data_IF_519870957905
#
_entry.id   IF_519870957905
#
_cell.length_a   1.000
_cell.length_b   1.000
_cell.length_c   1.000
_cell.angle_alpha   90.00
_cell.angle_beta   90.00
_cell.angle_gamma   90.00
#
_symmetry.space_group_name_H-M   'P 1'
#
loop_
_entity.id
_entity.type
_entity.pdbx_description
1 polymer ?
#
# COMPACT_ATOMS: atom_id res chain seq x y z
N UNK A 1 10.01 -77.95 -15.31
CA UNK A 1 8.49 -76.87 -14.76
C UNK A 1 8.64 -76.76 -13.12
N UNK A 2 8.92 -75.61 -13.51
CA UNK A 2 8.83 -74.33 -12.70
C UNK A 2 8.04 -73.12 -12.39
N UNK A 3 7.27 -72.99 -11.75
CA UNK A 3 5.79 -72.23 -11.41
C UNK A 3 6.28 -71.04 -10.98
N UNK A 4 5.82 -69.67 -11.77
CA UNK A 4 6.23 -68.78 -11.03
C UNK A 4 5.31 -67.87 -10.76
N UNK A 5 4.95 -67.81 -9.19
CA UNK A 5 4.15 -66.82 -8.47
C UNK A 5 4.34 -65.69 -8.80
N UNK A 6 3.25 -64.88 -8.93
CA UNK A 6 3.03 -63.55 -9.22
C UNK A 6 2.82 -62.87 -8.11
N UNK A 7 3.37 -61.99 -7.00
CA UNK A 7 2.48 -61.71 -6.03
C UNK A 7 2.27 -60.05 -6.60
N UNK A 8 0.88 -60.53 -6.51
CA UNK A 8 0.55 -58.61 -6.47
C UNK A 8 0.52 -57.59 -5.42
N UNK A 9 1.30 -56.63 -5.27
CA UNK A 9 1.30 -55.64 -4.21
C UNK A 9 0.14 -54.52 -4.62
N UNK A 10 -0.66 -54.85 -3.73
CA UNK A 10 -2.10 -53.69 -4.07
C UNK A 10 -1.27 -52.52 -3.17
N UNK A 11 -0.86 -51.37 -3.58
CA UNK A 11 -0.25 -50.29 -2.90
C UNK A 11 -1.44 -49.64 -2.24
N UNK A 12 -1.93 -49.28 -1.18
CA UNK A 12 -2.79 -48.55 -0.47
C UNK A 12 -2.00 -46.64 -0.30
N UNK A 13 -2.57 -46.12 -1.74
CA UNK A 13 -1.96 -44.98 -1.53
C UNK A 13 -3.22 -43.56 -0.28
N UNK A 14 -2.96 -43.62 0.62
CA UNK A 14 -2.94 -42.91 1.68
C UNK A 14 -3.08 -41.41 1.26
N UNK A 15 -3.78 -41.08 0.66
CA UNK A 15 -4.09 -39.55 0.29
C UNK A 15 -4.26 -38.68 1.64
N UNK A 16 -2.88 -37.92 2.00
CA UNK A 16 -2.89 -37.33 3.33
C UNK A 16 -3.48 -35.95 2.98
N UNK A 17 -5.07 -36.31 3.06
CA UNK A 17 -5.32 -34.20 2.89
C UNK A 17 -4.63 -33.51 3.97
N UNK A 18 -3.86 -32.87 4.01
CA UNK A 18 -3.61 -31.87 4.17
C UNK A 18 -4.56 -31.13 4.87
N UNK A 19 -4.30 -30.14 5.90
CA UNK A 19 -5.37 -29.62 6.38
C UNK A 19 -5.13 -28.19 5.95
N UNK A 20 -6.02 -27.56 4.76
CA UNK A 20 -5.70 -26.51 4.32
C UNK A 20 -5.54 -25.11 5.59
N UNK A 21 -3.98 -24.84 5.70
CA UNK A 21 -3.71 -24.08 7.02
C UNK A 21 -4.88 -23.04 6.70
N UNK A 22 -5.55 -23.06 8.42
CA UNK A 22 -6.15 -21.57 8.63
C UNK A 22 -5.54 -20.16 8.08
N UNK A 23 -5.96 -19.30 7.27
CA UNK A 23 -5.05 -17.88 7.07
C UNK A 23 -5.12 -17.55 8.60
N UNK A 24 -4.18 -17.02 9.34
CA UNK A 24 -3.83 -16.34 10.37
C UNK A 24 -4.99 -15.26 10.18
N UNK A 25 -5.99 -15.29 10.94
CA UNK A 25 -6.56 -13.70 11.21
C UNK A 25 -6.05 -12.57 11.59
N UNK A 26 -5.86 -11.72 11.38
CA UNK A 26 -5.43 -10.46 11.18
C UNK A 26 -6.53 -9.65 12.92
N UNK A 27 -5.35 -9.53 13.68
CA UNK A 27 -5.79 -9.54 15.62
C UNK A 27 -6.69 -8.31 15.35
N UNK A 28 -8.06 -8.27 16.05
CA UNK A 28 -8.69 -7.89 16.53
C UNK A 28 -8.29 -6.61 17.84
N UNK A 29 -8.45 -5.18 17.83
CA UNK A 29 -8.04 -4.53 19.26
C UNK A 29 -8.75 -5.05 20.35
N UNK A 30 -8.11 -5.36 21.28
CA UNK A 30 -8.97 -5.77 22.51
C UNK A 30 -10.37 -4.52 23.09
N UNK A 31 -11.22 -4.81 23.05
CA UNK A 31 -12.32 -4.13 23.58
C UNK A 31 -12.80 -2.83 22.79
N UNK A 32 -12.14 -2.54 21.47
CA UNK A 32 -12.54 -1.73 20.26
C UNK A 32 -13.76 -2.17 19.65
N UNK A 33 -14.30 -1.48 18.87
CA UNK A 33 -15.47 -1.48 17.98
C UNK A 33 -15.54 -0.56 17.26
N UNK A 34 -16.51 -0.77 16.08
CA UNK A 34 -16.91 0.14 15.08
C UNK A 34 -18.18 -0.01 15.04
N UNK A 35 -19.16 0.88 15.51
CA UNK A 35 -20.36 1.26 15.23
C UNK A 35 -20.71 2.30 14.69
N UNK A 36 -21.56 1.69 13.26
CA UNK A 36 -22.75 2.61 12.55
C UNK A 36 -23.96 2.59 13.28
N UNK A 37 -24.54 3.80 13.06
CA UNK A 37 -25.84 4.32 13.66
C UNK A 37 -26.14 5.90 13.42
N UNK A 38 -27.35 6.38 13.56
CA UNK A 38 -27.45 7.75 13.48
C UNK A 38 -26.73 8.79 14.89
N UNK A 39 -26.18 10.00 14.19
CA UNK A 39 -25.66 10.59 15.09
C UNK A 39 -26.59 10.98 16.45
N UNK A 40 -27.88 11.26 16.18
CA UNK A 40 -28.70 11.16 17.30
C UNK A 40 -29.02 9.86 18.40
N UNK A 41 -28.73 8.77 18.12
CA UNK A 41 -29.04 7.15 18.56
C UNK A 41 -27.36 6.74 19.26
N UNK A 42 -26.46 7.45 18.55
CA UNK A 42 -25.18 6.94 18.74
C UNK A 42 -24.88 7.04 20.95
N UNK A 43 -25.63 8.15 21.38
CA UNK A 43 -25.38 8.14 22.52
C UNK A 43 -26.30 6.93 23.75
N UNK A 44 -27.48 6.78 22.92
CA UNK A 44 -28.54 6.12 23.32
C UNK A 44 -28.10 4.57 23.37
N UNK A 45 -27.24 4.43 21.93
CA UNK A 45 -27.18 2.66 21.76
C UNK A 45 -25.75 2.33 22.73
N UNK A 46 -24.64 3.92 22.88
CA UNK A 46 -23.51 3.76 24.04
C UNK A 46 -24.40 3.09 25.10
N UNK A 47 -25.30 4.23 25.64
CA UNK A 47 -25.99 4.03 27.36
C UNK A 47 -26.08 2.66 27.33
N UNK A 48 -27.26 2.28 26.49
CA UNK A 48 -27.78 0.35 26.51
C UNK A 48 -27.00 -0.39 26.56
N UNK A 49 -25.89 -0.17 25.90
CA UNK A 49 -25.07 -1.56 25.23
C UNK A 49 -23.25 -1.10 26.62
N UNK A 50 -23.49 -0.56 27.26
CA UNK A 50 -22.56 -0.26 28.24
C UNK A 50 -21.26 0.22 27.52
N UNK A 51 -21.21 0.66 25.74
CA UNK A 51 -19.78 0.97 25.27
C UNK A 51 -19.68 2.60 26.11
N UNK A 52 -18.47 2.74 25.00
CA UNK A 52 -17.88 4.23 25.71
C UNK A 52 -17.81 4.71 23.98
N UNK A 53 -18.10 6.05 23.60
CA UNK A 53 -17.59 6.55 22.14
C UNK A 53 -16.31 6.99 22.76
N UNK A 54 -15.44 6.13 22.11
CA UNK A 54 -13.82 7.54 22.01
C UNK A 54 -14.04 8.24 20.79
N UNK A 55 -14.71 8.22 19.31
CA UNK A 55 -14.52 9.53 18.79
C UNK A 55 -15.25 8.85 17.62
N UNK A 56 -15.45 9.71 16.78
CA UNK A 56 -16.66 9.47 15.17
C UNK A 56 -15.25 9.82 13.96
N UNK A 57 -16.13 9.60 13.06
CA UNK A 57 -15.16 9.14 11.39
C UNK A 57 -15.58 10.75 11.29
N UNK A 58 -16.68 11.21 11.17
CA UNK A 58 -16.73 12.49 10.76
C UNK A 58 -17.59 13.39 11.83
N UNK A 59 -17.07 14.05 12.53
CA UNK A 59 -17.37 15.21 13.49
C UNK A 59 -17.87 16.30 12.69
N UNK A 60 -19.44 16.25 13.66
CA UNK A 60 -20.08 17.90 12.86
C UNK A 60 -21.54 17.08 12.31
N UNK A 61 -21.65 15.82 11.96
CA UNK A 61 -22.71 15.14 11.76
C UNK A 61 -24.19 15.88 12.47
N UNK A 62 -25.16 16.59 11.79
CA UNK A 62 -26.35 16.68 12.25
C UNK A 62 -27.02 15.66 12.40
N UNK A 63 -27.79 15.63 13.51
CA UNK A 63 -29.16 14.84 14.09
C UNK A 63 -29.92 14.29 12.90
N UNK A 64 -29.54 12.84 13.18
CA UNK A 64 -30.63 12.55 11.87
C UNK A 64 -29.34 11.95 11.06
N UNK A 65 -28.52 12.01 10.37
CA UNK A 65 -27.32 11.89 10.18
C UNK A 65 -26.56 10.83 10.53
N UNK A 66 -26.43 9.84 9.54
CA UNK A 66 -25.27 8.74 9.78
C UNK A 66 -24.09 9.48 10.30
N UNK A 67 -23.86 8.52 11.31
CA UNK A 67 -22.05 8.37 11.90
C UNK A 67 -21.25 7.07 11.78
N UNK A 68 -20.18 7.23 12.27
CA UNK A 68 -19.48 6.12 12.32
C UNK A 68 -18.66 6.02 13.68
N UNK A 69 -18.77 5.60 14.64
CA UNK A 69 -17.91 5.75 16.01
C UNK A 69 -17.00 4.67 16.40
N UNK A 70 -15.68 4.93 16.68
CA UNK A 70 -14.63 4.15 17.27
C UNK A 70 -15.40 4.13 19.03
N UNK A 71 -16.07 2.53 19.39
CA UNK A 71 -16.34 2.94 20.56
C UNK A 71 -15.54 1.67 21.61
N UNK A 72 -15.51 1.65 22.94
CA UNK A 72 -14.81 0.68 23.47
C UNK A 72 -15.90 0.10 24.36
N UNK A 73 -15.83 -1.35 24.58
CA UNK A 73 -16.47 -2.06 26.03
C UNK A 73 -15.98 -3.04 27.11
N UNK A 74 -16.01 -2.29 28.48
CA UNK A 74 -15.27 -2.91 29.38
C UNK A 74 -15.77 -4.67 29.55
N UNK A 75 -17.10 -5.12 29.23
CA UNK A 75 -17.36 -6.48 28.89
C UNK A 75 -16.85 -7.82 27.80
N UNK A 76 -16.93 -8.50 28.44
CA UNK A 76 -15.90 -9.72 27.37
C UNK A 76 -16.36 -9.54 25.81
N UNK A 77 -15.73 -9.80 24.85
CA UNK A 77 -16.09 -9.41 23.74
C UNK A 77 -17.14 -10.39 23.23
N UNK A 78 -17.34 -12.07 23.31
CA UNK A 78 -18.55 -12.50 22.74
C UNK A 78 -20.39 -12.33 22.53
N UNK A 79 -20.43 -12.05 24.41
CA UNK A 79 -21.29 -11.32 24.50
C UNK A 79 -22.17 -10.07 23.93
N UNK A 80 -21.05 -9.01 23.33
CA UNK A 80 -21.55 -8.02 23.35
C UNK A 80 -21.43 -7.59 21.92
N UNK A 81 -20.94 -8.60 20.74
CA UNK A 81 -21.40 -8.44 19.28
C UNK A 81 -23.11 -8.55 18.99
N UNK A 82 -23.33 -9.47 19.98
CA UNK A 82 -24.73 -10.36 19.40
C UNK A 82 -25.69 -9.27 19.93
N UNK A 83 -25.73 -8.65 21.32
CA UNK A 83 -26.46 -8.25 21.94
C UNK A 83 -26.29 -6.71 21.10
N UNK A 84 -25.41 -6.19 20.99
CA UNK A 84 -25.12 -4.57 20.28
C UNK A 84 -26.33 -4.66 18.42
N UNK A 85 -25.55 -6.00 17.94
CA UNK A 85 -26.13 -6.28 16.93
C UNK A 85 -27.74 -6.34 16.52
N UNK A 86 -28.42 -7.01 17.66
CA UNK A 86 -29.44 -7.03 18.28
C UNK A 86 -30.58 -5.54 17.87
N UNK A 87 -29.90 -4.96 18.22
CA UNK A 87 -30.68 -3.53 18.47
C UNK A 87 -31.15 -2.99 17.19
N UNK A 88 -31.97 -2.44 17.02
CA UNK A 88 -32.24 -1.96 15.37
C UNK A 88 -32.42 -0.60 15.01
N UNK A 89 -31.25 0.44 16.30
CA UNK A 89 -31.32 1.52 15.89
C UNK A 89 -29.56 1.30 15.46
N UNK A 90 -29.18 0.24 15.53
CA UNK A 90 -27.70 0.01 14.90
C UNK A 90 -27.68 -1.01 13.55
N UNK A 91 -26.74 0.01 12.54
CA UNK A 91 -26.41 -0.59 10.94
C UNK A 91 -26.11 -1.52 11.24
N UNK A 92 -24.77 -1.40 11.80
CA UNK A 92 -23.56 -2.38 11.86
C UNK A 92 -22.48 -2.34 12.98
N UNK A 93 -22.02 -3.31 13.42
CA UNK A 93 -21.10 -3.31 14.43
C UNK A 93 -19.91 -4.71 14.33
N UNK A 94 -18.80 -4.49 13.94
CA UNK A 94 -17.54 -4.82 13.64
C UNK A 94 -16.40 -4.52 14.80
N UNK A 95 -15.47 -5.54 15.13
CA UNK A 95 -14.17 -5.46 15.80
C UNK A 95 -13.36 -4.50 15.26
N UNK A 96 -12.80 -3.58 15.79
CA UNK A 96 -11.73 -2.55 14.92
C UNK A 96 -9.88 -3.66 15.07
N UNK A 97 -9.67 -3.89 13.46
CA UNK A 97 -8.69 -4.91 13.55
C UNK A 97 -7.78 -4.50 13.15
N UNK A 98 -6.57 -5.03 13.70
CA UNK A 98 -5.16 -4.58 13.46
C UNK A 98 -4.84 -4.71 11.49
N UNK A 99 -4.30 -3.80 11.31
CA UNK A 99 -3.92 -3.94 9.67
C UNK A 99 -2.04 -3.79 9.28
N UNK A 100 -1.59 -4.46 8.94
CA UNK A 100 -0.47 -4.39 8.38
C UNK A 100 0.03 -3.98 7.10
N UNK A 101 1.36 -3.70 7.15
CA UNK A 101 1.90 -3.00 6.00
C UNK A 101 2.49 -4.70 5.56
N UNK A 102 2.56 -4.81 4.50
CA UNK A 102 2.46 -6.56 3.95
C UNK A 102 4.55 -6.79 4.10
N UNK A 103 5.31 -5.36 4.16
CA UNK A 103 6.74 -5.73 4.01
C UNK A 103 7.09 -5.96 5.43
N UNK A 104 6.37 -5.86 6.25
CA UNK A 104 7.18 -6.04 7.67
C UNK A 104 6.70 -7.53 7.99
N UNK A 105 6.33 -8.45 7.19
CA UNK A 105 6.57 -9.80 6.86
C UNK A 105 7.65 -9.86 6.15
N UNK A 106 9.12 -10.92 6.24
CA UNK A 106 9.82 -10.73 5.76
C UNK A 106 9.84 -11.78 4.19
N UNK A 107 9.84 -10.87 3.59
CA UNK A 107 9.79 -11.66 1.98
C UNK A 107 11.12 -12.46 1.90
N UNK A 108 10.68 -13.62 1.12
CA UNK A 108 12.60 -13.99 0.61
C UNK A 108 13.06 -13.53 -0.60
N UNK A 109 14.39 -12.93 -0.41
CA UNK A 109 14.52 -12.59 -1.82
C UNK A 109 14.93 -13.26 -2.85
N UNK A 110 15.04 -12.91 -4.51
CA UNK A 110 14.92 -13.63 -4.82
C UNK A 110 16.41 -12.93 -5.82
N UNK A 111 17.12 -13.75 -6.70
CA UNK A 111 18.54 -13.97 -7.23
C UNK A 111 18.22 -12.50 -8.08
N UNK A 112 17.37 -11.98 -8.14
CA UNK A 112 17.20 -10.62 -9.48
C UNK A 112 18.16 -9.68 -9.16
N UNK A 113 18.51 -9.44 -7.90
CA UNK A 113 19.00 -8.14 -7.12
C UNK A 113 20.35 -7.90 -7.91
N UNK A 114 21.12 -8.61 -8.47
CA UNK A 114 22.79 -8.37 -9.22
C UNK A 114 22.13 -7.42 -9.92
N UNK A 115 20.88 -7.20 -10.66
CA UNK A 115 21.45 -5.99 -11.81
C UNK A 115 20.89 -4.73 -11.31
N UNK A 116 20.55 -4.24 -10.33
CA UNK A 116 20.12 -3.07 -9.33
C UNK A 116 21.50 -2.64 -9.10
N UNK A 117 22.10 -3.57 -7.94
CA UNK A 117 23.84 -3.23 -7.69
C UNK A 117 24.57 -2.83 -8.48
N UNK A 118 24.34 -2.42 -9.90
CA UNK A 118 24.87 -2.07 -10.90
C UNK A 118 23.94 -0.15 -10.97
N UNK A 119 23.02 0.00 -10.66
CA UNK A 119 22.44 1.23 -11.50
C UNK A 119 22.32 2.00 -10.27
N UNK A 120 22.43 1.32 -8.82
CA UNK A 120 22.46 2.56 -7.63
C UNK A 120 23.43 3.07 -7.25
N UNK A 121 24.88 3.28 -8.04
CA UNK A 121 25.90 3.86 -7.68
C UNK A 121 25.75 4.87 -8.60
N UNK A 122 25.04 5.27 -9.70
CA UNK A 122 24.43 6.36 -10.51
C UNK A 122 23.68 7.31 -9.58
N UNK A 123 24.66 7.87 -8.72
CA UNK A 123 23.93 8.91 -8.28
C UNK A 123 24.06 10.51 -8.87
N UNK A 124 24.61 10.21 -10.02
CA UNK A 124 24.73 11.52 -10.92
C UNK A 124 23.03 12.39 -10.38
N UNK A 125 23.25 13.59 -10.00
CA UNK A 125 21.57 14.48 -9.83
C UNK A 125 21.60 14.94 -11.57
N UNK A 126 20.30 14.74 -12.01
CA UNK A 126 19.31 14.97 -12.88
C UNK A 126 18.60 16.15 -12.52
N UNK A 127 17.72 16.77 -13.33
CA UNK A 127 16.70 17.37 -13.34
C UNK A 127 15.67 16.83 -13.58
N UNK A 128 14.71 16.58 -13.09
CA UNK A 128 13.74 15.73 -13.31
C UNK A 128 12.14 16.22 -12.63
N UNK A 129 11.62 16.99 -13.66
CA UNK A 129 10.34 17.68 -14.00
C UNK A 129 9.83 18.47 -12.65
N UNK A 130 11.08 19.45 -12.20
CA UNK A 130 11.73 20.41 -11.53
C UNK A 130 12.79 20.15 -10.62
N UNK A 131 12.56 19.51 -9.58
CA UNK A 131 13.65 18.48 -8.34
C UNK A 131 15.07 17.74 -9.46
N UNK A 132 16.05 18.28 -8.61
CA UNK A 132 16.98 16.91 -9.10
C UNK A 132 17.16 15.78 -8.55
N UNK A 133 17.00 14.67 -9.46
CA UNK A 133 16.99 13.64 -8.46
C UNK A 133 18.20 12.64 -8.80
N UNK A 134 18.85 11.31 -8.50
CA UNK A 134 19.47 10.91 -8.76
C UNK A 134 19.19 9.75 -10.19
N UNK A 135 20.15 9.72 -11.08
CA UNK A 135 19.43 9.21 -12.40
C UNK A 135 19.34 8.06 -12.06
N UNK A 136 20.04 7.02 -11.12
CA UNK A 136 19.63 5.76 -10.80
C UNK A 136 18.08 5.61 -10.63
N UNK A 137 17.86 6.59 -9.95
CA UNK A 137 16.52 6.57 -9.80
C UNK A 137 15.21 6.28 -11.00
N UNK A 138 15.77 7.87 -11.85
CA UNK A 138 14.75 8.04 -12.86
C UNK A 138 14.83 7.09 -13.56
N UNK A 139 15.66 6.79 -14.12
CA UNK A 139 15.94 5.56 -14.91
C UNK A 139 15.95 4.24 -14.90
N UNK A 140 15.53 3.84 -13.69
CA UNK A 140 15.72 2.31 -13.37
C UNK A 140 14.81 1.43 -14.32
N UNK A 141 15.12 -0.15 -13.97
CA UNK A 141 14.94 -1.04 -15.03
C UNK A 141 13.08 -0.92 -14.98
N UNK A 142 12.58 -0.35 -13.48
CA UNK A 142 10.74 -0.80 -13.84
C UNK A 142 10.05 0.52 -14.12
N UNK A 143 11.03 1.65 -14.63
CA UNK A 143 10.86 2.41 -15.11
C UNK A 143 10.50 2.66 -16.91
N UNK A 144 11.65 1.62 -17.39
CA UNK A 144 12.03 0.90 -18.37
C UNK A 144 10.86 -0.04 -18.58
N UNK A 145 10.47 -0.69 -17.86
CA UNK A 145 10.00 -2.01 -17.88
C UNK A 145 8.22 -2.03 -18.54
N UNK A 146 7.81 -0.57 -17.57
CA UNK A 146 6.60 0.11 -17.90
C UNK A 146 6.18 1.46 -18.69
N UNK A 147 7.29 1.34 -19.53
CA UNK A 147 7.60 2.35 -20.52
C UNK A 147 6.95 3.66 -19.95
N UNK A 148 7.68 4.21 -18.61
CA UNK A 148 7.35 5.84 -18.43
C UNK A 148 7.89 6.64 -19.14
N UNK A 149 9.10 6.72 -19.68
CA UNK A 149 9.50 7.77 -20.53
C UNK A 149 8.73 8.33 -21.78
N UNK A 150 8.52 6.92 -22.07
CA UNK A 150 7.81 7.14 -23.60
C UNK A 150 6.55 7.41 -23.27
N UNK A 151 5.40 7.36 -22.27
CA UNK A 151 4.10 7.44 -21.51
C UNK A 151 4.72 9.17 -21.72
N UNK A 152 5.67 9.75 -20.50
CA UNK A 152 5.74 10.92 -20.47
C UNK A 152 6.16 11.73 -21.63
N UNK A 153 6.98 11.52 -22.59
CA UNK A 153 7.22 11.98 -23.88
C UNK A 153 5.98 12.53 -24.70
N UNK A 154 4.88 11.37 -24.69
CA UNK A 154 3.70 11.86 -25.79
C UNK A 154 2.43 11.75 -24.99
N UNK A 155 2.31 11.64 -23.93
CA UNK A 155 0.72 11.34 -23.10
C UNK A 155 0.58 12.70 -21.94
N UNK A 156 0.98 11.87 -21.24
CA UNK A 156 1.04 12.93 -19.03
C UNK A 156 2.43 12.61 -18.92
N UNK A 157 2.37 13.20 -17.79
CA UNK A 157 3.48 13.70 -16.32
C UNK A 157 2.78 13.34 -15.02
N UNK A 158 1.27 13.40 -15.21
CA UNK A 158 0.46 13.15 -14.00
C UNK A 158 0.15 14.32 -13.48
N UNK A 159 -1.79 14.18 -13.01
CA UNK A 159 -2.56 15.24 -12.83
C UNK A 159 -2.94 14.84 -11.68
N UNK A 160 -3.97 16.01 -11.23
CA UNK A 160 -4.72 15.99 -9.46
C UNK A 160 -3.83 15.35 -8.29
N UNK A 161 -4.41 14.72 -7.65
CA UNK A 161 -3.83 14.86 -6.35
C UNK A 161 -4.29 13.35 -6.10
N UNK A 162 -3.04 12.47 -5.63
CA UNK A 162 -2.64 11.01 -5.07
C UNK A 162 -2.45 11.05 -3.46
N UNK A 163 -3.70 10.66 -3.04
CA UNK A 163 -3.23 10.26 -1.52
C UNK A 163 -2.49 8.81 -0.97
N UNK A 164 -1.67 8.74 -0.14
CA UNK A 164 -1.28 8.22 0.17
C UNK A 164 -1.61 7.63 1.65
N UNK A 165 -2.27 6.62 1.72
CA UNK A 165 -2.39 6.00 3.57
C UNK A 165 -1.19 5.13 3.96
N UNK A 166 -0.86 5.35 4.64
CA UNK A 166 0.88 5.35 5.02
C UNK A 166 1.66 5.32 6.29
N UNK A 167 2.56 5.11 6.79
CA UNK A 167 3.35 5.62 8.04
C UNK A 167 3.62 7.25 8.30
N UNK A 168 3.86 7.87 6.87
CA UNK A 168 4.16 9.20 7.10
C UNK A 168 5.36 9.47 5.42
N UNK A 169 5.10 10.97 5.70
CA UNK A 169 5.90 11.24 4.33
C UNK A 169 6.92 12.03 4.68
N UNK A 170 8.81 11.74 4.62
CA UNK A 170 9.36 13.18 4.52
C UNK A 170 9.60 13.91 3.39
N UNK A 171 8.45 14.93 3.95
CA UNK A 171 8.16 16.72 3.36
C UNK A 171 9.36 17.34 2.12
N UNK A 172 10.46 16.97 3.54
CA UNK A 172 11.18 17.64 3.11
C UNK A 172 12.42 16.80 1.59
N UNK A 173 12.00 15.71 1.58
CA UNK A 173 12.85 14.98 0.55
C UNK A 173 12.99 15.52 -0.95
N UNK A 174 14.03 16.20 -1.41
CA UNK A 174 14.45 17.01 -2.59
C UNK A 174 13.89 16.57 -3.68
N UNK A 175 13.61 15.22 -3.93
CA UNK A 175 12.62 14.59 -5.02
C UNK A 175 11.01 14.51 -4.50
N UNK A 176 10.62 15.12 -3.62
CA UNK A 176 9.01 15.48 -3.66
C UNK A 176 9.35 17.10 -3.71
N UNK A 177 9.92 17.82 -3.46
CA UNK A 177 9.70 19.21 -3.54
C UNK A 177 8.35 19.46 -4.64
N UNK A 178 7.62 20.55 -3.88
CA UNK A 178 6.56 20.91 -4.60
C UNK A 178 5.68 20.37 -4.98
N UNK A 179 5.53 19.10 -4.31
CA UNK A 179 4.63 18.11 -4.91
C UNK A 179 3.54 17.48 -3.79
N UNK A 180 4.05 17.68 -2.36
CA UNK A 180 3.30 18.09 -0.83
C UNK A 180 2.18 18.59 -1.28
N UNK A 181 0.94 18.05 -1.00
CA UNK A 181 -0.18 19.35 -0.68
C UNK A 181 -0.55 18.61 1.18
N UNK A 182 -1.39 19.45 1.87
CA UNK A 182 -1.72 19.68 3.04
C UNK A 182 -2.61 17.84 3.53
N UNK A 183 -2.21 17.63 4.21
CA UNK A 183 -2.25 16.12 4.63
C UNK A 183 -2.71 15.66 6.15
N UNK A 184 -3.11 14.42 6.56
CA UNK A 184 -3.78 14.42 8.14
C UNK A 184 -3.05 13.34 8.69
N UNK A 185 -2.40 13.60 9.85
CA UNK A 185 -2.04 11.69 10.58
C UNK A 185 -3.12 11.47 11.69
N UNK A 186 -3.39 10.30 11.39
CA UNK A 186 -4.70 9.79 12.27
C UNK A 186 -4.18 9.41 13.33
N UNK A 187 -2.80 8.72 13.56
CA UNK A 187 -2.15 8.32 14.64
C UNK A 187 -2.70 9.36 16.05
N UNK A 188 -2.30 10.83 15.36
CA UNK A 188 -1.77 11.97 16.41
C UNK A 188 -3.31 12.71 16.19
N UNK A 189 -4.05 12.27 15.50
CA UNK A 189 -5.03 13.50 15.38
C UNK A 189 -4.70 14.78 15.17
N UNK A 190 -4.13 15.14 14.30
CA UNK A 190 -3.86 16.45 14.13
C UNK A 190 -3.49 16.87 12.72
N UNK A 191 -3.62 18.02 12.09
CA UNK A 191 -3.67 18.12 10.58
C UNK A 191 -2.01 18.60 10.85
N UNK A 192 -1.07 17.57 10.18
CA UNK A 192 0.19 17.66 10.01
C UNK A 192 0.90 17.31 8.87
N UNK A 193 1.58 17.31 8.31
CA UNK A 193 2.64 16.77 7.35
C UNK A 193 3.62 15.77 8.60
N UNK A 194 3.33 14.96 8.76
CA UNK A 194 4.46 14.32 9.79
C UNK A 194 5.52 13.47 8.66
N UNK A 195 6.46 13.22 8.62
CA UNK A 195 7.45 12.62 8.35
C UNK A 195 7.68 11.74 9.43
N UNK A 196 7.98 10.16 9.12
CA UNK A 196 8.61 9.07 9.93
C UNK A 196 9.95 9.61 11.00
N UNK A 197 10.75 10.56 10.04
CA UNK A 197 11.87 10.96 10.79
C UNK A 197 11.28 11.55 12.96
N UNK A 198 9.81 12.37 12.55
CA UNK A 198 9.27 12.55 14.09
C UNK A 198 9.20 11.41 15.00
N UNK A 199 8.97 10.63 14.58
CA UNK A 199 8.69 8.83 15.26
C UNK A 199 9.80 8.27 15.41
N UNK A 200 10.91 8.54 15.28
CA UNK A 200 12.11 8.10 15.96
C UNK A 200 12.90 8.67 16.48
N UNK A 201 14.19 8.18 18.06
CA UNK A 201 14.53 9.71 18.77
C UNK A 201 15.11 10.05 17.92
N UNK A 202 15.31 11.50 18.95
CA UNK A 202 16.36 12.61 18.18
C UNK A 202 17.64 12.18 17.79
N UNK A 203 18.05 11.44 18.81
CA UNK A 203 19.50 10.92 18.63
C UNK A 203 19.69 10.02 17.30
N UNK A 204 18.54 8.87 16.29
CA UNK A 204 18.36 8.35 15.74
C UNK A 204 18.04 9.45 14.39
N UNK A 205 17.39 10.42 14.59
CA UNK A 205 16.68 11.44 13.44
C UNK A 205 18.05 12.58 13.39
N UNK A 206 19.23 12.70 13.97
CA UNK A 206 19.92 13.40 14.08
C UNK A 206 21.48 12.46 13.42
N UNK A 207 21.85 10.89 13.68
CA UNK A 207 22.30 10.45 12.44
C UNK A 207 22.37 10.07 11.41
N UNK A 208 20.92 10.07 11.09
CA UNK A 208 20.24 10.28 9.80
C UNK A 208 20.76 11.34 8.61
N UNK A 209 20.37 12.52 9.38
CA UNK A 209 20.61 13.82 9.36
C UNK A 209 22.35 14.24 8.75
N UNK A 210 22.87 13.27 9.68
CA UNK A 210 24.52 13.59 9.83
C UNK A 210 25.14 12.77 8.72
N UNK A 211 24.54 11.88 8.48
CA UNK A 211 24.84 11.00 7.00
C UNK A 211 24.69 11.92 5.51
N UNK A 212 23.50 12.26 5.98
CA UNK A 212 23.27 13.10 5.02
C UNK A 212 24.35 14.24 4.28
N UNK A 213 24.44 14.94 5.58
CA UNK A 213 26.13 15.79 5.26
C UNK A 213 27.12 15.10 4.88
N UNK A 214 27.51 13.91 5.79
CA UNK A 214 28.12 13.11 5.17
C UNK A 214 28.72 12.79 3.51
N UNK A 215 27.21 12.29 3.40
CA UNK A 215 27.84 11.74 2.07
C UNK A 215 27.85 12.75 0.69
N UNK A 216 27.00 13.92 1.11
CA UNK A 216 27.72 15.14 0.05
C UNK A 216 28.83 15.62 0.34
N UNK A 217 29.76 15.13 1.26
CA UNK A 217 31.04 15.96 0.91
C UNK A 217 32.24 14.50 0.78
N UNK A 218 31.52 13.24 0.57
CA UNK A 218 32.74 12.36 -0.03
C UNK A 218 31.95 11.66 -1.08
N UNK A 219 32.26 11.93 -1.95
CA UNK A 219 32.25 10.96 -3.29
C UNK A 219 33.51 9.64 -3.05
N UNK A 220 33.26 8.57 -3.20
CA UNK A 220 33.59 7.32 -3.52
C UNK A 220 34.24 6.23 -1.99
N UNK A 221 33.24 5.31 -1.82
CA UNK A 221 33.97 3.98 -1.74
C UNK A 221 32.67 3.11 -1.34
N UNK A 222 31.63 2.57 -2.19
CA UNK A 222 31.30 1.36 -1.86
C UNK A 222 31.71 0.40 -0.89
N UNK A 223 31.11 0.28 0.28
CA UNK A 223 32.05 -0.34 1.11
C UNK A 223 30.84 -1.70 0.78
N UNK A 224 31.58 -2.68 1.37
CA UNK A 224 31.08 -3.78 1.35
C UNK A 224 30.02 -4.43 2.46
N UNK A 225 29.95 -3.14 3.41
CA UNK A 225 28.62 -3.49 3.88
C UNK A 225 27.35 -2.62 3.38
N UNK A 226 27.68 -1.82 2.77
CA UNK A 226 26.37 -1.28 1.94
C UNK A 226 26.08 -2.32 0.76
N UNK A 227 26.36 -2.87 0.13
CA UNK A 227 26.39 -4.33 -0.82
C UNK A 227 25.78 -5.33 0.31
N UNK A 228 26.12 -5.88 1.23
CA UNK A 228 24.97 -6.63 1.88
C UNK A 228 23.90 -5.85 2.70
N UNK A 229 23.90 -4.89 2.38
CA UNK A 229 22.56 -3.86 3.16
C UNK A 229 21.63 -4.12 1.27
N UNK A 230 21.99 -3.82 0.49
CA UNK A 230 21.08 -3.87 -0.58
C UNK A 230 20.93 -5.85 -0.90
N UNK A 231 21.52 -6.72 0.03
CA UNK A 231 20.93 -8.08 -0.45
C UNK A 231 20.16 -8.09 0.85
N UNK A 232 19.35 -7.28 1.48
CA UNK A 232 18.35 -7.88 2.33
C UNK A 232 17.73 -7.03 2.15
N UNK A 233 16.38 -7.50 2.40
CA UNK A 233 14.93 -6.34 2.39
C UNK A 233 14.92 -5.20 3.19
N UNK A 234 14.10 -4.37 2.72
CA UNK A 234 14.11 -3.18 3.54
C UNK A 234 14.07 -3.27 4.79
N UNK A 235 13.37 -4.20 5.57
CA UNK A 235 13.60 -4.55 7.33
C UNK A 235 14.67 -4.78 7.66
N UNK A 236 15.75 -5.36 6.44
CA UNK A 236 16.93 -5.64 7.13
C UNK A 236 18.00 -4.65 7.25
N UNK A 237 17.82 -3.53 6.24
CA UNK A 237 18.34 -2.09 5.93
C UNK A 237 18.16 -1.23 7.59
N UNK A 238 16.62 -1.50 7.94
CA UNK A 238 16.17 -0.90 8.79
C UNK A 238 16.51 -1.44 10.14
N UNK A 239 16.84 -2.76 10.60
CA UNK A 239 17.25 -3.92 11.50
C UNK A 239 18.91 -3.38 11.84
N UNK A 240 19.13 -3.26 10.87
CA UNK A 240 20.71 -2.61 10.81
C UNK A 240 21.35 -1.48 11.26
N UNK A 241 19.94 -0.79 11.73
CA UNK A 241 20.40 0.48 12.03
C UNK A 241 19.37 1.22 13.48
N UNK A 242 18.98 0.06 13.36
CA UNK A 242 18.00 -0.17 14.82
C UNK A 242 16.37 0.57 14.49
N UNK A 243 16.38 0.84 13.32
CA UNK A 243 15.04 1.63 12.80
C UNK A 243 13.86 1.01 12.89
N UNK A 244 12.50 0.70 12.82
CA UNK A 244 11.78 0.74 13.29
C UNK A 244 11.15 -0.58 11.49
N UNK A 245 10.18 -1.15 11.29
CA UNK A 245 10.30 -2.21 10.97
C UNK A 245 9.56 -1.49 9.22
N UNK A 246 8.78 -0.39 9.20
CA UNK A 246 7.89 -0.16 8.23
C UNK A 246 8.87 1.52 8.18
N UNK A 247 9.78 2.22 8.88
CA UNK A 247 10.30 3.55 8.70
C UNK A 247 10.55 4.13 7.44
N UNK A 248 10.03 4.97 7.16
CA UNK A 248 10.20 5.55 5.63
C UNK A 248 9.38 4.79 4.57
N UNK A 249 8.43 3.84 4.83
CA UNK A 249 7.66 2.98 3.36
C UNK A 249 6.66 3.87 3.05
N UNK A 250 6.13 4.97 3.51
CA UNK A 250 5.30 5.86 2.87
C UNK A 250 5.93 7.22 2.01
N UNK A 251 7.66 7.41 2.35
CA UNK A 251 8.23 7.89 1.78
C UNK A 251 8.77 7.36 0.23
N UNK A 252 9.00 6.18 0.64
CA UNK A 252 9.58 5.32 -0.33
C UNK A 252 8.51 5.26 -1.80
N UNK A 253 7.18 4.67 -0.66
CA UNK A 253 5.73 4.59 -1.98
C UNK A 253 5.87 6.02 -2.21
N UNK A 254 5.80 7.10 -1.87
CA UNK A 254 5.51 8.78 -2.56
C UNK A 254 6.75 8.65 -3.79
N UNK A 255 7.85 8.31 -3.15
CA UNK A 255 9.16 8.47 -4.22
C UNK A 255 8.52 7.73 -6.01
N UNK A 256 7.73 6.63 -5.80
CA UNK A 256 7.60 5.59 -6.81
C UNK A 256 6.24 5.73 -7.66
N UNK A 257 5.39 6.84 -6.84
CA UNK A 257 4.04 7.92 -7.31
C UNK A 257 4.74 8.91 -7.76
N UNK A 258 6.19 9.44 -7.33
CA UNK A 258 6.38 10.62 -7.96
C UNK A 258 6.93 10.05 -9.22
N UNK A 259 8.04 8.98 -8.99
CA UNK A 259 8.47 8.20 -10.58
C UNK A 259 7.63 7.90 -11.60
N UNK A 260 6.79 7.70 -11.79
CA UNK A 260 5.47 7.59 -12.34
C UNK A 260 4.56 9.02 -12.73
N UNK A 261 4.40 9.36 -11.83
CA UNK A 261 3.27 10.88 -12.01
C UNK A 261 4.34 12.54 -11.44
N UNK A 262 5.48 12.53 -11.83
CA UNK A 262 6.00 13.37 -11.44
C UNK A 262 5.70 14.64 -11.86
N UNK A 263 4.55 15.31 -11.85
CA UNK A 263 3.94 15.99 -11.53
C UNK A 263 2.19 16.15 -10.71
N UNK A 264 1.79 15.14 -10.54
CA UNK A 264 0.80 14.61 -9.43
C UNK A 264 1.32 15.66 -8.04
N UNK A 265 0.14 15.57 -7.29
CA UNK A 265 0.57 15.95 -6.14
C UNK A 265 -0.13 15.01 -5.18
N UNK A 266 0.65 14.94 -3.89
CA UNK A 266 0.36 13.63 -3.16
C UNK A 266 0.40 14.48 -1.56
N UNK A 267 -0.78 13.45 -1.23
CA UNK A 267 -1.67 13.73 0.01
C UNK A 267 -1.09 13.28 1.00
N UNK A 268 -0.38 13.33 2.10
CA UNK A 268 0.09 12.28 3.11
C UNK A 268 -0.95 11.57 3.90
N UNK A 269 -1.36 10.81 4.19
CA UNK A 269 -2.46 10.76 5.17
C UNK A 269 -1.60 9.37 6.32
N UNK A 270 -1.15 9.62 7.05
CA UNK A 270 -0.59 8.55 8.22
C UNK A 270 -1.29 8.21 9.25
N UNK A 271 -1.80 6.86 8.96
CA UNK A 271 -2.35 5.63 9.50
C UNK A 271 -2.03 4.49 9.68
N UNK A 272 -0.45 4.78 9.94
CA UNK A 272 0.17 3.71 10.12
C UNK A 272 1.13 3.99 11.34
N UNK A 273 1.57 3.19 11.92
CA UNK A 273 3.01 3.50 12.57
C UNK A 273 3.90 3.13 12.03
N UNK A 274 5.14 3.95 12.60
CA UNK A 274 7.11 3.52 11.86
C UNK A 274 6.79 1.55 12.24
N UNK A 275 6.11 0.74 12.59
CA UNK A 275 6.50 -0.55 13.07
C UNK A 275 5.68 -0.92 12.11
N UNK A 276 4.91 -0.41 11.02
CA UNK A 276 3.89 -0.49 10.06
C UNK A 276 2.16 -1.16 10.33
N UNK A 277 1.92 -1.02 11.67
CA UNK A 277 0.77 -1.26 12.39
C UNK A 277 -0.14 -0.23 12.40
N UNK A 278 -1.30 -0.39 11.83
CA UNK A 278 -2.41 0.62 11.67
C UNK A 278 -3.80 0.05 12.20
N UNK A 279 -4.97 0.43 12.04
CA UNK A 279 -6.34 0.25 12.53
C UNK A 279 -7.10 0.43 11.11
N UNK A 280 -8.12 -0.50 11.03
CA UNK A 280 -9.26 -0.48 10.41
C UNK A 280 -10.09 1.33 10.71
N UNK A 281 -10.08 1.64 11.37
CA UNK A 281 -10.88 2.55 12.02
C UNK A 281 -10.33 4.00 11.49
N UNK A 282 -8.98 4.08 11.74
CA UNK A 282 -8.08 5.09 11.16
C UNK A 282 -8.14 4.97 9.55
N UNK A 283 -7.72 3.99 9.25
CA UNK A 283 -8.01 4.08 7.88
C UNK A 283 -8.52 3.81 7.00
N UNK A 284 -10.08 4.12 7.60
CA UNK A 284 -11.68 4.26 6.99
C UNK A 284 -11.98 6.08 7.35
N UNK A 285 -11.21 6.41 8.50
CA UNK A 285 -11.00 7.88 8.46
C UNK A 285 -9.99 8.74 7.40
N UNK A 286 -9.03 7.79 6.97
CA UNK A 286 -7.97 8.69 5.95
C UNK A 286 -8.67 8.23 4.16
N UNK A 287 -9.38 7.19 4.10
CA UNK A 287 -10.63 7.38 2.82
C UNK A 287 -11.16 8.30 2.67
N UNK A 288 -12.16 8.63 3.55
CA UNK A 288 -13.44 9.41 3.48
C UNK A 288 -12.62 11.11 3.48
N UNK A 289 -11.31 11.29 3.99
CA UNK A 289 -10.55 12.45 4.51
C UNK A 289 -10.19 12.89 2.93
N UNK A 290 -9.24 11.29 2.75
CA UNK A 290 -8.59 11.86 0.85
C UNK A 290 -9.88 12.24 -0.02
N UNK A 291 -11.09 11.83 0.00
CA UNK A 291 -12.41 11.84 -0.66
C UNK A 291 -12.56 13.19 -0.60
N UNK A 292 -12.78 13.49 0.66
CA UNK A 292 -13.42 14.96 0.83
C UNK A 292 -12.21 16.25 0.77
N UNK A 293 -11.22 15.99 0.65
CA UNK A 293 -9.90 17.07 0.46
C UNK A 293 -9.62 16.56 -1.38
N UNK A 294 -10.33 15.96 -2.01
CA UNK A 294 -10.14 15.86 -3.76
C UNK A 294 -9.07 15.55 -4.10
N UNK A 295 -8.69 14.56 -3.34
CA UNK A 295 -8.12 13.29 -3.80
C UNK A 295 -8.49 12.70 -5.21
N UNK A 296 -7.76 12.42 -5.73
CA UNK A 296 -8.30 11.56 -7.37
C UNK A 296 -8.09 10.08 -7.28
N UNK A 297 -6.51 10.07 -6.37
CA UNK A 297 -6.56 8.73 -6.35
C UNK A 297 -6.15 8.42 -4.88
N UNK A 298 -6.15 6.73 -4.44
CA UNK A 298 -6.00 6.48 -3.12
C UNK A 298 -5.00 5.46 -3.60
N UNK A 299 -3.78 6.08 -2.88
CA UNK A 299 -2.95 4.28 -2.63
C UNK A 299 -2.85 3.72 -1.30
N UNK A 300 -3.40 2.54 -1.39
CA UNK A 300 -3.43 2.00 -0.05
C UNK A 300 -2.38 0.67 -0.31
N UNK A 301 -1.12 1.03 0.13
CA UNK A 301 -0.22 0.25 0.82
C UNK A 301 -0.23 -1.36 1.42
N UNK A 302 -1.02 -1.67 2.37
CA UNK A 302 -1.81 -2.16 3.01
C UNK A 302 -2.31 -3.71 3.10
N UNK A 303 -2.64 -3.92 3.73
CA UNK A 303 -3.29 -5.71 3.65
C UNK A 303 -3.92 -6.19 4.50
N UNK A 304 -5.33 -6.71 4.59
CA UNK A 304 -6.10 -7.11 5.89
C UNK A 304 -6.72 -8.62 5.37
N UNK A 305 -6.59 -9.48 6.44
CA UNK A 305 -7.12 -11.08 5.86
C UNK A 305 -8.36 -11.15 5.97
N UNK A 306 -8.93 -10.24 7.67
CA UNK A 306 -10.80 -10.34 7.81
C UNK A 306 -11.54 -9.35 6.77
N UNK A 307 -12.48 -9.19 6.33
CA UNK A 307 -13.26 -8.75 5.47
C UNK A 307 -13.87 -7.60 6.37
N UNK A 308 -14.03 -6.24 5.94
CA UNK A 308 -14.90 -5.51 7.05
C UNK A 308 -15.94 -4.32 6.43
N UNK A 309 -17.27 -4.78 6.84
CA UNK A 309 -17.99 -3.93 6.04
C UNK A 309 -17.93 -2.18 6.20
N UNK A 310 -17.75 -1.58 6.77
CA UNK A 310 -17.27 -0.47 7.12
C UNK A 310 -16.14 0.13 6.21
N UNK A 311 -15.46 -0.71 5.91
CA UNK A 311 -13.75 -0.50 4.95
C UNK A 311 -14.74 -0.90 3.61
N UNK A 312 -15.42 -1.60 3.26
CA UNK A 312 -15.99 -1.78 2.04
C UNK A 312 -17.09 -0.08 1.57
N UNK A 313 -17.55 0.67 2.76
CA UNK A 313 -18.76 1.36 2.43
C UNK A 313 -17.42 2.78 2.21
N UNK A 314 -16.38 2.52 2.67
CA UNK A 314 -15.36 3.53 2.75
C UNK A 314 -14.67 3.58 1.11
N UNK A 315 -14.54 2.81 0.96
CA UNK A 315 -14.12 2.04 -0.72
C UNK A 315 -15.19 2.63 -1.68
N UNK A 316 -16.57 2.10 -1.51
CA UNK A 316 -17.10 2.58 -2.22
C UNK A 316 -17.97 4.05 -2.23
N UNK A 317 -17.47 4.64 -1.28
CA UNK A 317 -17.72 6.06 -0.89
C UNK A 317 -16.68 6.55 -1.79
N UNK A 318 -15.63 6.57 -1.82
CA UNK A 318 -14.64 7.21 -3.12
C UNK A 318 -15.12 6.84 -4.31
N UNK A 319 -15.29 5.50 -4.68
CA UNK A 319 -15.55 5.55 -6.16
C UNK A 319 -16.86 5.84 -6.27
N UNK A 320 -17.64 6.42 -5.74
CA UNK A 320 -19.43 7.03 -5.91
C UNK A 320 -18.92 8.46 -6.31
N UNK A 321 -17.34 8.61 -5.87
CA UNK A 321 -16.63 10.21 -5.86
C UNK A 321 -15.69 10.71 -6.87
N UNK A 322 -15.63 9.00 -8.05
CA UNK A 322 -14.64 9.11 -9.33
C UNK A 322 -13.33 8.83 -8.34
N UNK A 323 -13.24 8.22 -7.61
CA UNK A 323 -11.76 8.29 -6.71
C UNK A 323 -11.53 7.17 -7.05
N UNK A 324 -10.00 6.94 -7.68
CA UNK A 324 -9.23 5.36 -8.26
C UNK A 324 -8.65 5.07 -6.91
N UNK A 325 -9.17 3.94 -6.56
CA UNK A 325 -8.76 3.15 -5.46
C UNK A 325 -7.45 1.99 -5.98
N UNK A 326 -6.50 1.92 -5.03
CA UNK A 326 -5.36 1.10 -5.54
C UNK A 326 -4.82 0.44 -4.14
N UNK A 327 -4.83 -0.51 -4.58
CA UNK A 327 -3.79 -1.52 -3.25
C UNK A 327 -2.94 -3.08 -3.66
N UNK A 328 -2.22 -2.90 -2.59
CA UNK A 328 -1.51 -4.04 -2.68
C UNK A 328 -1.72 -5.02 -2.33
N UNK A 329 -1.42 -6.25 -3.11
CA UNK A 329 -1.98 -7.91 -3.10
C UNK A 329 -1.32 -8.48 -1.81
N UNK A 330 -0.78 -8.13 -1.39
CA UNK A 330 0.37 -8.57 -0.01
C UNK A 330 1.59 -9.46 -0.70
N UNK A 331 2.08 -9.94 0.63
CA UNK A 331 3.38 -10.73 0.28
C UNK A 331 4.02 -12.12 0.41
N UNK A 332 3.11 -12.91 0.38
CA UNK A 332 3.10 -14.32 1.86
C UNK A 332 3.13 -15.37 0.60
N UNK A 333 3.43 -15.24 -0.99
CA UNK A 333 3.25 -16.32 -1.85
C UNK A 333 2.32 -17.17 -2.16
N UNK A 334 1.18 -16.46 -1.63
CA UNK A 334 -0.28 -17.22 -2.02
C UNK A 334 -1.36 -17.04 -2.59
N UNK A 335 -2.08 -17.91 -2.89
CA UNK A 335 -3.84 -17.68 -3.79
C UNK A 335 -4.47 -17.71 -2.42
N UNK A 336 -4.76 -16.22 -2.05
CA UNK A 336 -5.47 -15.88 -1.27
C UNK A 336 -6.27 -14.53 -1.83
N UNK A 337 -7.44 -14.13 -0.47
CA UNK A 337 -8.24 -12.82 -1.17
C UNK A 337 -7.82 -12.31 0.47
N UNK A 338 -7.22 -10.78 0.22
CA UNK A 338 -6.59 -10.37 1.27
C UNK A 338 -7.41 -8.65 0.50
N UNK A 339 -7.75 -7.75 1.61
CA UNK A 339 -8.30 -6.72 1.12
C UNK A 339 -7.49 -5.25 1.64
N UNK A 340 -7.73 -4.17 1.11
CA UNK A 340 -8.83 -3.85 0.42
C UNK A 340 -8.53 -4.55 -1.25
N UNK A 341 -7.55 -4.86 -1.79
CA UNK A 341 -7.26 -5.73 -2.74
C UNK A 341 -8.16 -6.16 -3.74
N UNK A 342 -8.96 -6.70 -2.99
CA UNK A 342 -9.92 -8.13 -2.97
C UNK A 342 -11.31 -7.67 -3.73
N UNK A 343 -11.84 -6.15 -2.98
CA UNK A 343 -12.69 -5.54 -3.09
C UNK A 343 -12.87 -5.21 -4.38
N UNK A 344 -14.40 -5.14 -4.77
CA UNK A 344 -15.01 -4.45 -6.32
C UNK A 344 -14.45 -3.21 -6.19
N UNK A 345 -14.58 -2.54 -7.38
CA UNK A 345 -13.79 -1.15 -7.83
C UNK A 345 -12.47 -1.02 -7.19
N UNK A 346 -11.56 -2.12 -6.82
CA UNK A 346 -10.53 -1.64 -6.02
C UNK A 346 -9.24 -2.40 -7.41
N UNK A 347 -8.46 -1.51 -7.22
CA UNK A 347 -7.50 -1.80 -8.49
C UNK A 347 -6.42 -2.86 -7.89
N UNK A 348 -6.83 -3.99 -7.20
CA UNK A 348 -5.76 -4.72 -6.69
C UNK A 348 -4.16 -5.17 -7.57
N UNK A 349 -2.97 -4.86 -7.06
CA UNK A 349 -1.71 -4.54 -7.75
C UNK A 349 -0.82 -5.77 -6.97
N UNK A 350 -0.49 -6.84 -7.93
CA UNK A 350 0.21 -7.82 -7.78
C UNK A 350 1.93 -7.54 -8.37
N UNK A 351 2.96 -8.05 -7.72
CA UNK A 351 4.16 -7.55 -7.99
C UNK A 351 5.03 -9.01 -9.14
N UNK A 352 5.75 -7.98 -10.02
CA UNK A 352 6.84 -8.72 -10.96
C UNK A 352 8.12 -7.92 -10.70
N UNK A 353 8.91 -9.30 -10.90
CA UNK A 353 10.37 -8.60 -11.22
C UNK A 353 10.75 -8.57 -12.72
N UNK A 354 12.05 -8.06 -12.52
CA UNK A 354 13.00 -7.21 -13.42
C UNK A 354 12.56 -8.24 -15.14
N UNK A 355 12.37 -9.41 -15.09
CA UNK A 355 12.24 -10.20 -16.16
C UNK A 355 10.92 -10.75 -16.17
N UNK A 356 9.65 -9.79 -16.00
CA UNK A 356 8.44 -10.02 -16.51
C UNK A 356 7.79 -11.17 -15.38
N UNK A 357 8.32 -11.45 -14.87
CA UNK A 357 8.25 -12.57 -14.16
C UNK A 357 7.33 -12.82 -12.71
N UNK A 358 6.21 -13.32 -12.14
CA UNK A 358 5.35 -12.95 -11.14
C UNK A 358 6.45 -13.20 -9.85
N UNK A 359 6.59 -12.22 -8.97
CA UNK A 359 7.63 -11.94 -7.73
C UNK A 359 7.54 -13.39 -6.63
N UNK A 360 8.30 -14.24 -6.09
CA UNK A 360 8.26 -15.41 -5.79
C UNK A 360 7.08 -14.98 -4.15
N UNK A 361 7.44 -13.36 -3.29
CA UNK A 361 6.78 -12.93 -2.36
C UNK A 361 5.30 -12.67 -2.80
N UNK A 362 4.65 -12.54 -3.71
CA UNK A 362 3.58 -11.81 -3.88
C UNK A 362 2.23 -12.56 -4.17
N UNK A 363 1.12 -12.24 -3.21
CA UNK A 363 0.15 -13.15 -3.62
C UNK A 363 -0.83 -12.98 -4.98
N UNK A 364 -1.15 -13.99 -5.52
CA UNK A 364 -1.82 -14.16 -6.49
C UNK A 364 -3.22 -14.56 -6.98
N UNK A 365 -3.85 -14.83 -7.62
CA UNK A 365 -5.46 -15.64 -7.78
C UNK A 365 -6.41 -14.19 -8.68
N UNK A 366 -7.14 -15.42 -8.80
CA UNK A 366 -8.28 -14.42 -9.80
C UNK A 366 -9.36 -13.42 -8.26
N UNK A 367 -9.63 -12.85 -8.99
CA UNK A 367 -10.25 -11.85 -7.73
C UNK A 367 -9.55 -10.94 -6.80
N UNK A 368 -8.07 -11.00 -6.55
CA UNK A 368 -7.19 -10.55 -6.06
C UNK A 368 -6.17 -9.72 -6.99
N UNK A 369 -5.68 -10.34 -7.49
CA UNK A 369 -4.82 -9.46 -8.64
C UNK A 369 -5.65 -8.57 -10.19
N UNK A 370 -5.94 -7.57 -10.32
CA UNK A 370 -6.26 -6.84 -11.19
C UNK A 370 -5.19 -6.56 -12.54
N UNK A 371 -4.14 -5.74 -12.18
CA UNK A 371 -2.59 -5.96 -12.52
C UNK A 371 -1.63 -6.31 -11.87
N UNK A 372 -0.44 -6.69 -12.74
CA UNK A 372 0.89 -6.25 -12.46
C UNK A 372 1.96 -5.40 -12.47
N UNK A 373 2.72 -4.84 -11.66
CA UNK A 373 3.90 -4.08 -11.54
C UNK A 373 5.03 -4.25 -11.14
N UNK A 374 6.20 -4.13 -11.60
CA UNK A 374 7.88 -4.22 -10.85
C UNK A 374 7.51 -4.24 -9.12
N UNK A 375 7.83 -4.49 -8.86
CA UNK A 375 8.29 -4.74 -7.15
C UNK A 375 9.10 -5.37 -6.67
N UNK A 376 10.37 -5.80 -7.75
CA UNK A 376 11.30 -6.25 -6.90
C UNK A 376 12.53 -4.85 -7.42
N UNK A 377 13.48 -4.76 -6.56
CA UNK A 377 14.51 -4.23 -6.54
C UNK A 377 14.58 -2.65 -7.02
N UNK A 378 13.16 -1.98 -6.85
CA UNK A 378 12.71 -0.73 -6.94
C UNK A 378 14.08 0.27 -6.15
N UNK A 379 14.05 1.49 -7.25
CA UNK A 379 15.14 2.68 -6.91
C UNK A 379 14.16 3.64 -6.01
N UNK A 380 13.60 4.55 -4.64
CA UNK A 380 12.71 5.11 -4.32
C UNK A 380 13.54 6.33 -2.82
N UNK A 381 12.90 7.44 -3.27
CA UNK A 381 13.23 8.35 -1.83
C UNK A 381 13.02 7.31 -0.56
N UNK A 382 13.84 8.03 -0.04
CA UNK A 382 13.99 7.37 1.80
C UNK A 382 14.12 8.79 2.66
N UNK A 383 13.43 8.71 4.15
CA UNK A 383 13.73 9.87 4.99
C UNK A 383 15.14 10.07 4.83
N UNK A 384 15.29 12.03 5.20
CA UNK A 384 16.23 12.15 5.38
C UNK A 384 17.08 12.86 3.70
N UNK A 385 16.44 12.45 2.59
CA UNK A 385 16.93 12.87 1.27
C UNK A 385 17.50 11.82 0.90
N UNK A 386 17.69 10.70 1.69
CA UNK A 386 18.03 9.62 0.47
C UNK A 386 17.71 8.51 -0.01
N UNK A 387 17.78 7.80 -0.82
CA UNK A 387 17.26 6.99 -1.57
C UNK A 387 17.51 5.11 -1.60
N UNK A 388 16.63 4.22 -1.44
CA UNK A 388 16.44 3.00 -0.62
C UNK A 388 15.96 1.97 -2.40
N UNK A 389 16.61 0.61 -2.12
CA UNK A 389 16.25 -0.22 -2.62
C UNK A 389 14.75 -1.04 -1.86
N UNK A 390 14.11 -1.39 -2.70
CA UNK A 390 12.87 -1.59 -1.95
C UNK A 390 12.31 -3.43 -3.08
N UNK A 391 11.60 -3.91 -2.28
CA UNK A 391 10.72 -4.67 -2.61
C UNK A 391 9.06 -5.03 -1.97
N UNK A 392 8.16 -5.25 -2.78
CA UNK A 392 7.00 -5.71 -2.37
C UNK A 392 5.62 -5.26 -3.26
N UNK A 393 4.11 -5.70 -2.84
CA UNK A 393 3.24 -5.58 -3.61
C UNK A 393 2.77 -3.72 -3.41
N UNK A 394 3.88 -3.08 -2.29
CA UNK A 394 3.26 -2.18 -1.98
C UNK A 394 3.90 -1.44 -3.06
N UNK A 395 4.80 -1.31 -3.25
CA UNK A 395 5.76 -0.67 -4.44
C UNK A 395 5.22 -1.00 -5.84
N UNK A 396 4.83 -1.85 -6.04
CA UNK A 396 3.97 -2.09 -7.41
C UNK A 396 2.84 -1.31 -7.53
N UNK A 397 1.87 -1.13 -5.90
CA UNK A 397 0.86 -0.43 -6.13
C UNK A 397 1.24 1.09 -6.27
N UNK A 398 2.58 1.28 -5.89
CA UNK A 398 3.05 3.06 -5.99
C UNK A 398 2.54 3.06 -7.26
N UNK A 399 3.63 2.51 -8.06
CA UNK A 399 3.45 2.64 -9.71
C UNK A 399 2.37 2.60 -10.23
N UNK A 400 1.43 1.73 -10.14
CA UNK A 400 0.16 2.04 -10.72
C UNK A 400 -0.99 3.34 -10.00
N UNK A 401 -0.70 3.68 -8.81
CA UNK A 401 -1.10 5.07 -8.62
C UNK A 401 -0.66 6.21 -9.05
N UNK A 402 0.56 5.81 -9.42
CA UNK A 402 1.17 6.85 -10.64
C UNK A 402 0.59 7.24 -11.91
N UNK A 403 0.14 5.62 -12.40
CA UNK A 403 -0.43 5.53 -13.57
C UNK A 403 -1.53 6.09 -13.99
N UNK A 404 -2.57 5.86 -12.61
CA UNK A 404 -3.67 6.39 -12.54
C UNK A 404 -3.95 7.87 -12.86
N UNK A 405 -2.56 8.39 -12.27
CA UNK A 405 -2.65 9.71 -11.78
C UNK A 405 -2.02 10.63 -13.38
N UNK A 406 -1.70 9.38 -14.36
CA UNK A 406 -1.40 9.99 -15.58
C UNK A 406 -2.82 9.92 -16.38
N UNK A 407 -3.88 9.14 -15.97
CA UNK A 407 -4.55 8.76 -16.76
C UNK A 407 -5.70 10.17 -16.21
N UNK A 408 -5.58 10.52 -15.02
CA UNK A 408 -6.43 11.77 -14.86
C UNK A 408 -5.74 12.73 -15.15
N UNK A 409 -4.66 12.97 -15.43
CA UNK A 409 -4.38 14.37 -16.23
C UNK A 409 -5.16 14.19 -17.82
N UNK A 410 -4.80 12.95 -18.65
CA UNK A 410 -5.40 12.92 -19.74
C UNK A 410 -6.91 12.81 -19.95
N UNK A 411 -7.71 12.40 -19.01
CA UNK A 411 -8.89 12.41 -19.35
C UNK A 411 -9.16 12.73 -18.00
N UNK A 412 -9.58 13.78 -17.28
CA UNK A 412 -9.78 14.28 -15.93
C UNK A 412 -11.28 13.96 -15.57
N UNK A 413 -10.89 13.29 -14.05
CA UNK A 413 -12.84 13.14 -13.90
C UNK A 413 -12.90 11.66 -14.60
N UNK A 414 -12.70 10.63 -14.93
CA UNK A 414 -12.28 9.39 -15.45
C UNK A 414 -12.89 8.40 -14.31
N UNK A 415 -13.82 7.74 -14.76
CA UNK A 415 -14.59 7.13 -13.80
C UNK A 415 -13.61 5.80 -13.50
N UNK A 416 -13.30 5.35 -12.27
CA UNK A 416 -12.53 4.15 -11.46
C UNK A 416 -12.46 3.11 -12.57
N UNK A 417 -13.77 2.57 -12.78
CA UNK A 417 -14.04 1.42 -13.46
C UNK A 417 -13.29 1.96 -15.12
N UNK A 418 -13.57 2.37 -15.39
CA UNK A 418 -12.49 3.04 -16.82
C UNK A 418 -11.35 2.99 -16.86
N UNK A 419 -10.97 3.76 -15.60
CA UNK A 419 -9.28 3.80 -15.47
C UNK A 419 -8.63 2.20 -15.00
N UNK A 420 -9.82 1.27 -14.39
CA UNK A 420 -9.53 -0.48 -14.21
C UNK A 420 -8.83 -0.54 -15.43
N UNK A 421 -9.85 -0.63 -16.68
CA UNK A 421 -9.86 -1.21 -17.72
C UNK A 421 -8.75 -0.68 -18.50
N UNK A 422 -8.45 0.56 -18.35
CA UNK A 422 -6.92 1.27 -19.29
C UNK A 422 -6.20 0.63 -18.75
N UNK A 423 -5.76 0.19 -17.51
CA UNK A 423 -4.60 -0.24 -16.77
C UNK A 423 -4.28 -1.51 -16.55
N UNK A 424 -5.60 -2.36 -16.82
CA UNK A 424 -5.54 -3.83 -16.66
C UNK A 424 -4.87 -4.33 -18.26
N UNK A 425 -5.36 -3.52 -19.32
CA UNK A 425 -4.90 -4.02 -20.90
C UNK A 425 -3.54 -4.20 -20.83
N UNK A 426 -3.09 -4.85 -20.22
CA UNK A 426 -1.44 -5.07 -19.67
C UNK A 426 -0.68 -5.83 -20.56
N UNK A 427 0.57 -6.07 -20.82
CA UNK A 427 0.87 -7.41 -20.76
C UNK A 427 0.84 -8.71 -20.55
N UNK A 428 0.06 -9.54 -20.88
CA UNK A 428 0.34 -11.00 -20.41
C UNK A 428 1.28 -11.29 -19.95
N UNK A 429 1.33 -11.67 -18.50
CA UNK A 429 2.77 -12.60 -17.82
C UNK A 429 2.00 -14.31 -17.26
N UNK A 430 0.58 -14.21 -17.04
CA UNK A 430 0.00 -15.54 -16.48
C UNK A 430 -1.29 -15.63 -16.34
N UNK A 431 -1.81 -16.43 -15.98
CA UNK A 431 -3.42 -16.15 -16.02
C UNK A 431 -3.89 -16.05 -14.23
N UNK A 432 -2.71 -16.07 -13.57
CA UNK A 432 -2.95 -15.47 -12.00
C UNK A 432 -2.25 -14.58 -11.52
N UNK A 433 -1.99 -13.72 -12.43
CA UNK A 433 -1.61 -12.25 -12.64
C UNK A 433 -2.60 -10.95 -13.32
N UNK A 434 -3.79 -11.12 -13.09
CA UNK A 434 -4.66 -10.32 -13.46
C UNK A 434 -4.57 -10.38 -14.98
N UNK A 435 -5.01 -9.10 -15.34
CA UNK A 435 -4.62 -9.16 -16.65
C UNK A 435 -3.41 -8.71 -17.31
N UNK A 436 -2.48 -8.62 -16.31
CA UNK A 436 -0.87 -8.97 -16.80
C UNK A 436 -0.26 -7.56 -16.13
N UNK A 437 1.07 -7.29 -16.66
CA UNK A 437 2.08 -6.10 -15.84
C UNK A 437 1.52 -4.85 -17.16
N UNK A 438 1.52 -3.84 -15.96
CA UNK A 438 1.91 -2.48 -16.49
C UNK A 438 2.01 -2.46 -17.69
N UNK A 439 1.51 -1.43 -18.69
CA UNK A 439 2.59 -0.68 -19.64
C UNK A 439 1.56 0.45 -19.83
N UNK A 440 2.14 1.53 -19.51
CA UNK A 440 1.74 3.04 -19.27
C UNK A 440 1.55 3.86 -21.00
N UNK A 441 2.48 3.38 -21.80
CA UNK A 441 1.79 3.68 -23.29
C UNK A 441 0.84 3.07 -23.63
N UNK A 442 0.84 1.86 -23.74
CA UNK A 442 -0.25 1.05 -24.26
C UNK A 442 -1.92 1.85 -23.32
N UNK A 443 -1.79 1.85 -21.91
CA UNK A 443 -2.51 2.41 -21.07
C UNK A 443 -3.20 3.65 -21.62
N UNK A 444 -2.45 4.69 -21.59
CA UNK A 444 -2.57 5.67 -21.95
C UNK A 444 -3.07 6.08 -23.34
N UNK A 445 -2.21 5.73 -24.59
CA UNK A 445 -3.12 5.28 -25.87
C UNK A 445 -4.51 5.26 -26.00
N UNK A 446 -5.04 4.19 -25.40
CA UNK A 446 -6.22 3.93 -25.12
C UNK A 446 -6.84 4.93 -24.26
N UNK A 447 -6.81 5.68 -23.56
CA UNK A 447 -7.51 6.35 -22.75
C UNK A 447 -8.04 7.49 -23.91
N UNK A 448 -6.80 7.76 -24.48
CA UNK A 448 -6.54 9.18 -25.29
C UNK A 448 -7.63 8.68 -26.24
N UNK A 449 -7.94 7.70 -26.82
CA UNK A 449 -8.49 7.25 -27.77
C UNK A 449 -10.54 7.60 -27.69
N UNK A 450 -10.80 7.11 -26.45
CA UNK A 450 -11.85 7.31 -26.20
C UNK A 450 -12.30 8.74 -26.10
#
# INVERSE_FOLDING_TARGET
MRMLRILLLTGLVVLAVMPLAAAAQSPAIPQQFILRTTAGDAPLVAARHNLSILTDILPGSTEGALGVYLVTTPTEVADVVEDVKGDTAVLSFEKNHVVAIPETSRPRLAQSTAAILETLPDRTLIPYWGPSVWRGYAFQPAATIIRAVDAHALFATGGGIVAIIDTGIDVNHPALAGAIVPGYDFIRNQVAITSDLGSVSQSTAAILEAERIGESMQAAKVNQSTAAILEQSTAAILEGEGLPPAFGHGTMVAGLVRLVAPTARIMPLTAFGPDGAGDVFNIERAIYYAVDHGANVINMSFSLENWSAELVRAVNYANEHDVICVAAAGNNAEETLVFPSAFRHVIGVGSTNNLDRRSAFTNYGNGLVRVAAPGEALITTFPGGRYAAAWGTSFSAALVSGAAALLEQLVPGIEPTNAEEALSRAKRIGQDMGDGRLDLFTALQRAAVK
#
